data_IF_881860337137
#
_entry.id   IF_881860337137
#
_cell.length_a   1.000
_cell.length_b   1.000
_cell.length_c   1.000
_cell.angle_alpha   90.00
_cell.angle_beta   90.00
_cell.angle_gamma   90.00
#
_symmetry.space_group_name_H-M   'P 1'
#
loop_
_entity.id
_entity.type
_entity.pdbx_description
1 polymer ?
#
# COMPACT_ATOMS: atom_id res chain seq x y z
N UNK A 1 -39.18 38.37 -2.42
CA UNK A 1 -40.46 37.98 -1.37
C UNK A 1 -40.10 37.60 -0.38
N UNK A 2 -40.57 37.12 0.21
CA UNK A 2 -40.43 37.06 1.94
C UNK A 2 -39.69 36.01 2.57
N UNK A 3 -38.71 35.84 3.64
CA UNK A 3 -37.90 34.94 4.58
C UNK A 3 -39.15 33.98 5.03
N UNK A 4 -38.78 32.75 5.18
CA UNK A 4 -38.77 31.72 6.66
C UNK A 4 -37.55 31.07 6.95
N UNK A 5 -37.28 31.74 8.33
CA UNK A 5 -36.60 30.72 8.95
C UNK A 5 -37.60 29.97 9.98
N UNK A 6 -36.89 28.32 10.00
CA UNK A 6 -37.52 27.96 11.47
C UNK A 6 -35.78 27.13 12.07
N UNK A 7 -35.23 27.69 13.04
CA UNK A 7 -36.06 27.38 14.75
C UNK A 7 -36.07 25.51 14.60
N UNK A 8 -34.92 25.16 15.14
CA UNK A 8 -33.86 24.55 16.22
C UNK A 8 -35.20 24.05 16.57
N UNK A 9 -35.26 22.66 17.16
CA UNK A 9 -34.98 21.47 18.47
C UNK A 9 -33.73 20.93 18.67
N UNK A 10 -34.06 21.60 20.31
CA UNK A 10 -33.05 21.24 21.07
C UNK A 10 -33.57 19.72 22.18
N UNK A 11 -32.64 19.15 22.92
CA UNK A 11 -32.92 17.94 24.33
C UNK A 11 -32.39 16.69 23.49
N UNK A 12 -31.37 16.28 23.72
CA UNK A 12 -31.10 15.63 25.40
C UNK A 12 -31.65 14.35 26.26
N UNK A 13 -30.94 13.31 25.80
CA UNK A 13 -30.59 12.46 27.22
C UNK A 13 -29.53 11.28 27.41
N UNK A 14 -28.98 11.12 28.83
CA UNK A 14 -28.19 11.09 28.92
C UNK A 14 -28.26 8.80 29.22
N UNK A 15 -27.60 8.11 28.99
CA UNK A 15 -27.41 6.71 29.33
C UNK A 15 -26.07 6.28 29.51
N UNK A 16 -25.93 6.55 31.07
CA UNK A 16 -24.56 5.39 31.41
C UNK A 16 -25.21 4.04 31.53
N UNK A 17 -23.84 2.91 31.49
CA UNK A 17 -23.96 1.92 31.60
C UNK A 17 -22.82 1.26 31.91
N UNK A 18 -22.25 1.28 33.30
CA UNK A 18 -21.18 0.54 33.67
C UNK A 18 -21.90 -1.14 34.07
N UNK A 19 -21.52 -2.01 33.70
CA UNK A 19 -21.20 -3.17 34.28
C UNK A 19 -20.61 -4.77 33.73
N UNK A 20 -19.58 -5.31 34.33
CA UNK A 20 -19.23 -5.54 35.14
C UNK A 20 -17.96 -6.06 35.63
N UNK A 21 -17.31 -6.15 36.81
CA UNK A 21 -16.23 -7.08 37.03
C UNK A 21 -17.07 -8.37 37.41
N UNK A 22 -16.91 -9.50 37.16
CA UNK A 22 -16.95 -11.07 37.52
C UNK A 22 -15.38 -11.54 37.82
N UNK A 23 -15.28 -11.52 39.20
CA UNK A 23 -14.28 -12.24 40.20
C UNK A 23 -14.88 -13.47 40.02
N UNK A 24 -13.73 -14.51 39.96
CA UNK A 24 -14.06 -15.95 40.37
C UNK A 24 -12.53 -16.38 41.15
N UNK A 25 -13.15 -16.05 42.47
CA UNK A 25 -11.56 -16.43 42.75
C UNK A 25 -11.80 -18.06 42.98
N UNK A 26 -10.45 -19.03 42.93
CA UNK A 26 -9.63 -19.50 44.09
C UNK A 26 -8.27 -19.95 43.14
N UNK A 27 -7.42 -19.87 44.14
CA UNK A 27 -6.00 -20.19 44.73
C UNK A 27 -5.22 -20.72 43.47
N UNK A 28 -3.58 -20.31 43.46
CA UNK A 28 -2.71 -20.17 44.49
C UNK A 28 -2.03 -20.77 44.11
N UNK A 29 -0.43 -20.83 43.81
CA UNK A 29 1.14 -20.90 44.05
C UNK A 29 1.80 -21.21 42.99
N UNK A 30 2.32 -19.87 42.68
CA UNK A 30 3.79 -19.83 43.43
C UNK A 30 4.79 -20.74 42.21
N UNK A 31 5.20 -20.44 41.18
CA UNK A 31 6.76 -19.99 41.22
C UNK A 31 7.57 -19.10 40.14
N UNK A 32 8.40 -18.47 40.41
CA UNK A 32 8.98 -17.92 39.25
C UNK A 32 10.20 -18.75 38.82
N UNK A 33 10.43 -18.60 37.92
CA UNK A 33 11.77 -18.75 37.19
C UNK A 33 12.28 -18.14 35.84
N UNK A 34 13.09 -17.16 35.89
CA UNK A 34 13.44 -16.87 34.05
C UNK A 34 13.56 -17.72 32.73
N UNK A 35 13.61 -17.26 31.79
CA UNK A 35 14.53 -17.19 30.77
C UNK A 35 14.90 -17.99 29.83
N UNK A 36 14.67 -18.58 28.76
CA UNK A 36 15.42 -19.57 28.39
C UNK A 36 15.40 -18.94 26.47
N UNK A 37 16.11 -18.26 25.82
CA UNK A 37 16.24 -18.01 24.97
C UNK A 37 16.54 -19.07 23.42
N UNK A 38 15.64 -19.41 22.74
CA UNK A 38 15.85 -20.52 21.91
C UNK A 38 16.51 -19.55 20.42
N UNK A 39 17.45 -19.69 20.18
CA UNK A 39 18.95 -19.65 19.04
C UNK A 39 18.26 -21.17 18.66
N UNK A 40 17.90 -20.82 17.12
CA UNK A 40 17.93 -21.88 16.20
C UNK A 40 18.48 -21.57 14.89
N UNK A 41 20.13 -22.28 15.49
CA UNK A 41 21.22 -21.96 14.44
C UNK A 41 20.53 -22.33 13.15
N UNK A 42 21.37 -21.28 12.49
CA UNK A 42 21.52 -21.52 10.43
C UNK A 42 22.73 -22.12 10.62
N UNK A 43 23.02 -22.88 9.48
CA UNK A 43 23.73 -23.75 9.49
C UNK A 43 23.82 -23.38 8.03
N UNK A 44 25.48 -22.56 7.65
CA UNK A 44 26.64 -22.38 6.53
C UNK A 44 26.23 -23.70 5.54
N UNK A 45 25.92 -23.88 4.38
CA UNK A 45 27.18 -24.51 3.73
C UNK A 45 27.82 -23.08 2.34
N UNK A 46 28.80 -22.95 2.74
CA UNK A 46 30.02 -22.69 2.36
C UNK A 46 30.38 -24.02 1.31
N UNK A 47 29.73 -24.52 0.08
CA UNK A 47 31.16 -25.20 0.01
C UNK A 47 31.34 -24.96 -1.99
N UNK A 48 32.66 -23.54 -1.78
CA UNK A 48 33.61 -23.38 -3.03
C UNK A 48 33.51 -24.87 -4.13
N UNK A 49 33.49 -24.71 -5.34
CA UNK A 49 34.06 -25.19 -6.60
C UNK A 49 34.83 -24.31 -7.56
N UNK A 50 36.02 -24.50 -6.98
CA UNK A 50 37.26 -24.57 -7.75
C UNK A 50 37.16 -24.51 -9.44
N UNK A 51 37.27 -24.02 -10.46
CA UNK A 51 37.59 -24.11 -11.99
C UNK A 51 38.20 -23.03 -12.80
N UNK A 52 39.98 -22.87 -12.16
CA UNK A 52 40.86 -22.01 -13.06
C UNK A 52 40.42 -22.85 -14.74
N UNK A 53 40.59 -22.30 -15.53
CA UNK A 53 41.76 -21.85 -17.01
C UNK A 53 41.24 -20.73 -17.72
N UNK A 54 41.90 -20.36 -18.11
CA UNK A 54 43.06 -19.39 -18.97
C UNK A 54 41.89 -17.96 -20.08
N UNK A 55 42.35 -17.14 -19.46
CA UNK A 55 43.30 -16.28 -20.34
C UNK A 55 43.42 -16.00 -21.70
N UNK A 56 42.67 -14.77 -22.45
CA UNK A 56 43.15 -14.27 -23.49
C UNK A 56 42.68 -12.48 -23.63
N UNK A 57 43.74 -12.07 -23.22
CA UNK A 57 43.99 -10.75 -23.41
C UNK A 57 43.59 -10.10 -24.68
N UNK A 58 43.63 -9.22 -25.10
CA UNK A 58 44.31 -8.23 -25.67
C UNK A 58 43.79 -6.96 -25.31
N UNK A 59 45.03 -5.96 -24.90
CA UNK A 59 45.19 -4.40 -24.89
C UNK A 59 44.58 -3.89 -26.06
N UNK A 60 44.79 -2.32 -26.73
CA UNK A 60 45.06 -1.48 -26.08
C UNK A 60 44.27 -0.26 -26.92
N UNK A 61 43.51 0.80 -26.76
CA UNK A 61 44.37 1.89 -27.67
C UNK A 61 44.10 3.27 -26.56
N UNK A 62 44.04 3.49 -26.01
CA UNK A 62 43.93 5.41 -25.68
C UNK A 62 43.28 6.36 -26.78
N UNK A 63 42.52 7.02 -26.40
CA UNK A 63 42.99 8.86 -26.30
C UNK A 63 42.03 9.43 -25.55
N UNK A 64 42.75 10.08 -24.14
CA UNK A 64 42.65 11.19 -24.04
C UNK A 64 41.47 12.63 -24.42
N UNK A 65 40.90 12.95 -23.14
CA UNK A 65 40.31 14.72 -22.82
C UNK A 65 40.17 15.55 -23.45
N UNK A 66 38.75 16.29 -23.58
CA UNK A 66 38.56 17.71 -22.81
C UNK A 66 37.34 18.24 -23.01
N UNK A 67 36.73 18.27 -22.30
CA UNK A 67 36.25 19.55 -21.20
C UNK A 67 35.14 20.38 -21.98
N UNK A 68 34.26 20.83 -21.01
CA UNK A 68 32.86 22.03 -21.14
C UNK A 68 31.68 21.71 -21.59
N UNK A 69 30.63 22.07 -21.17
CA UNK A 69 29.93 22.79 -21.08
C UNK A 69 28.36 22.61 -21.18
N UNK A 70 27.59 22.67 -19.82
CA UNK A 70 26.47 23.52 -20.05
C UNK A 70 25.55 22.85 -20.82
N UNK A 71 24.19 21.91 -21.25
CA UNK A 71 22.80 22.15 -21.06
C UNK A 71 22.48 21.35 -19.90
N UNK A 72 21.44 21.85 -19.30
CA UNK A 72 20.10 21.83 -18.19
C UNK A 72 19.13 20.94 -19.52
N UNK A 73 19.29 19.48 -20.19
CA UNK A 73 18.24 19.10 -20.47
C UNK A 73 16.97 18.85 -18.96
N UNK A 74 15.91 19.42 -19.28
CA UNK A 74 15.37 20.05 -18.28
C UNK A 74 14.26 18.74 -19.31
N UNK A 75 14.08 17.34 -19.07
CA UNK A 75 13.38 16.33 -19.42
C UNK A 75 11.73 16.76 -18.92
N UNK A 76 11.33 17.83 -19.60
CA UNK A 76 9.90 17.83 -19.40
C UNK A 76 9.10 16.61 -19.97
N UNK A 77 8.74 15.62 -19.39
CA UNK A 77 8.47 14.30 -19.69
C UNK A 77 6.51 14.64 -19.53
N UNK A 78 6.31 15.46 -20.46
CA UNK A 78 4.65 15.45 -20.93
C UNK A 78 5.02 14.46 -21.61
N UNK A 79 4.97 13.37 -21.57
CA UNK A 79 4.37 11.88 -22.59
C UNK A 79 2.76 11.76 -22.18
N UNK A 80 2.09 13.10 -22.08
CA UNK A 80 0.57 12.76 -22.68
C UNK A 80 0.30 12.35 -23.93
N UNK A 81 0.52 10.91 -23.55
CA UNK A 81 -0.12 9.68 -24.30
C UNK A 81 -1.74 9.62 -23.46
N UNK A 82 -2.76 9.84 -24.44
CA UNK A 82 -4.14 9.54 -23.93
C UNK A 82 -4.30 8.39 -23.51
N UNK A 83 -4.54 8.49 -22.35
CA UNK A 83 -4.66 7.44 -21.01
C UNK A 83 -5.93 6.86 -21.28
N UNK A 84 -5.48 5.52 -21.70
CA UNK A 84 -6.31 3.82 -21.88
C UNK A 84 -7.05 3.92 -20.71
N UNK A 85 -7.03 4.50 -19.66
CA UNK A 85 -8.14 4.53 -18.36
C UNK A 85 -8.96 4.69 -18.36
N UNK A 86 -10.02 3.61 -18.68
CA UNK A 86 -11.48 3.57 -18.26
C UNK A 86 -12.14 3.41 -17.62
N UNK A 87 -13.41 3.83 -16.65
CA UNK A 87 -14.09 2.69 -15.87
C UNK A 87 -14.27 2.04 -15.75
N UNK A 88 -14.45 1.13 -16.74
CA UNK A 88 -14.32 -0.11 -16.96
C UNK A 88 -12.93 -1.04 -16.90
N UNK A 89 -12.09 -0.56 -17.64
CA UNK A 89 -10.76 -0.78 -17.29
C UNK A 89 -10.13 -0.63 -16.20
N UNK A 90 -10.69 0.57 -15.26
CA UNK A 90 -10.37 0.50 -13.91
C UNK A 90 -10.95 -0.94 -13.23
N UNK A 91 -12.45 -0.81 -13.36
CA UNK A 91 -12.96 -1.92 -12.33
C UNK A 91 -12.59 -3.09 -13.03
N UNK A 92 -12.19 -3.62 -14.00
CA UNK A 92 -11.02 -4.74 -14.22
C UNK A 92 -10.26 -4.94 -13.47
N UNK A 93 -9.31 -3.78 -13.53
CA UNK A 93 -7.84 -4.11 -12.23
C UNK A 93 -8.89 -4.30 -11.17
N UNK A 94 -9.24 -3.67 -10.66
CA UNK A 94 -9.53 -3.50 -9.08
C UNK A 94 -10.18 -5.41 -8.77
N UNK A 95 -10.89 -5.79 -10.02
CA UNK A 95 -11.50 -7.39 -9.90
C UNK A 95 -10.25 -8.23 -10.08
N UNK A 96 -9.10 -7.95 -10.33
CA UNK A 96 -8.05 -8.79 -10.54
C UNK A 96 -7.32 -9.05 -9.15
N UNK A 97 -7.38 -8.14 -8.44
CA UNK A 97 -6.75 -8.31 -6.82
C UNK A 97 -7.72 -8.23 -6.00
N UNK A 98 -8.72 -8.52 -6.08
CA UNK A 98 -10.07 -9.14 -5.06
C UNK A 98 -9.80 -10.76 -5.03
N UNK A 99 -9.83 -11.31 -3.82
CA UNK A 99 -9.62 -12.42 -3.57
C UNK A 99 -10.89 -13.08 -2.88
N UNK A 100 -11.81 -12.66 -3.29
CA UNK A 100 -12.97 -13.27 -3.43
C UNK A 100 -14.25 -11.92 -2.33
N UNK A 101 -13.30 -10.96 -2.28
CA UNK A 101 -13.87 -9.97 -1.86
C UNK A 101 -15.09 -9.30 -2.85
N UNK A 102 -15.55 -8.31 -2.38
CA UNK A 102 -16.79 -7.93 -2.93
C UNK A 102 -16.15 -6.55 -3.40
N UNK A 103 -16.68 -6.62 -4.88
CA UNK A 103 -16.48 -4.84 -5.45
C UNK A 103 -17.90 -4.73 -5.31
N UNK A 104 -17.90 -3.03 -4.45
CA UNK A 104 -19.72 -2.66 -4.42
C UNK A 104 -19.30 -1.57 -5.33
N UNK A 105 -18.43 -0.39 -5.59
CA UNK A 105 -18.68 0.28 -6.72
C UNK A 105 -17.25 0.47 -6.97
N UNK A 106 -17.32 1.36 -8.15
CA UNK A 106 -15.75 2.30 -8.94
C UNK A 106 -16.40 3.44 -9.55
N UNK A 107 -15.67 4.72 -9.00
CA UNK A 107 -16.14 5.87 -9.87
C UNK A 107 -14.92 6.45 -10.53
N UNK A 108 -14.80 6.88 -11.71
CA UNK A 108 -13.84 7.73 -12.15
C UNK A 108 -14.17 8.88 -12.35
N UNK A 109 -13.37 9.19 -11.97
CA UNK A 109 -13.88 11.11 -12.21
C UNK A 109 -12.57 11.99 -12.39
N UNK A 110 -12.30 12.14 -14.09
CA UNK A 110 -11.14 12.52 -14.43
C UNK A 110 -9.93 11.58 -14.41
N UNK A 111 -9.29 12.16 -12.87
CA UNK A 111 -8.07 11.96 -12.45
C UNK A 111 -8.64 11.46 -11.29
N UNK A 112 -9.63 11.24 -10.47
CA UNK A 112 -9.94 10.57 -9.36
C UNK A 112 -10.37 9.58 -9.01
N UNK A 113 -9.82 8.24 -8.99
CA UNK A 113 -10.26 7.05 -8.73
C UNK A 113 -10.71 6.77 -7.53
N UNK A 114 -12.44 6.36 -6.89
CA UNK A 114 -12.83 5.98 -5.92
C UNK A 114 -13.54 4.60 -5.62
N UNK A 115 -13.33 3.61 -4.97
CA UNK A 115 -13.37 2.14 -5.33
C UNK A 115 -14.03 2.14 -4.08
N UNK A 116 -15.03 1.22 -4.12
CA UNK A 116 -15.82 0.72 -2.86
C UNK A 116 -15.69 -0.81 -2.50
N UNK A 117 -15.09 -1.34 -1.80
CA UNK A 117 -14.44 -3.08 -1.84
C UNK A 117 -15.32 -3.05 -0.18
N UNK A 118 -16.23 -4.40 -0.70
CA UNK A 118 -16.59 -5.42 1.21
C UNK A 118 -15.74 -6.21 1.36
N UNK A 119 -14.74 -6.88 2.37
CA UNK A 119 -13.65 -7.28 2.11
C UNK A 119 -14.39 -8.95 2.40
N UNK A 120 -13.90 -10.01 2.27
CA UNK A 120 -14.36 -11.54 2.57
C UNK A 120 -14.33 -11.70 3.83
N UNK A 121 -14.11 -12.88 4.42
CA UNK A 121 -13.21 -13.47 5.89
C UNK A 121 -11.94 -13.31 5.66
N UNK A 122 -11.24 -12.46 6.70
CA UNK A 122 -9.58 -12.15 6.80
C UNK A 122 -9.26 -13.31 6.98
N UNK A 123 -9.97 -14.40 7.55
CA UNK A 123 -8.98 -15.06 8.18
C UNK A 123 -7.75 -16.14 7.77
N UNK A 124 -6.95 -16.51 8.04
CA UNK A 124 -5.97 -15.60 9.38
C UNK A 124 -5.85 -14.94 9.62
N UNK A 125 -5.87 -13.69 8.24
CA UNK A 125 -5.03 -12.27 8.76
C UNK A 125 -6.53 -11.38 9.45
N UNK A 126 -5.54 -9.99 9.77
CA UNK A 126 -6.83 -9.21 10.18
C UNK A 126 -7.09 -8.79 9.06
N UNK A 127 -8.41 -7.67 9.15
CA UNK A 127 -8.95 -7.07 8.28
C UNK A 127 -8.43 -5.89 7.50
N UNK A 128 -7.40 -5.50 8.24
CA UNK A 128 -6.67 -4.11 8.24
C UNK A 128 -5.59 -4.41 7.09
N UNK A 129 -4.84 -6.09 7.73
CA UNK A 129 -3.92 -6.30 6.53
C UNK A 129 -4.32 -7.20 5.12
N UNK A 130 -5.50 -7.42 5.14
CA UNK A 130 -6.24 -7.65 3.98
C UNK A 130 -6.21 -6.17 3.33
N UNK A 131 -6.76 -5.13 3.85
CA UNK A 131 -7.14 -4.10 3.08
C UNK A 131 -5.99 -3.18 2.41
N UNK A 132 -4.83 -3.54 3.27
CA UNK A 132 -3.23 -3.01 2.91
C UNK A 132 -3.16 -4.00 1.83
N UNK A 133 -3.41 -5.12 1.59
CA UNK A 133 -2.48 -6.12 0.28
C UNK A 133 -3.54 -6.06 -0.38
N UNK A 134 -5.03 -5.44 -0.51
CA UNK A 134 -5.71 -5.33 -1.63
C UNK A 134 -5.35 -3.77 -2.30
N UNK A 135 -5.28 -2.92 -1.29
CA UNK A 135 -5.14 -1.98 -1.79
C UNK A 135 -3.57 -1.45 -2.41
N UNK A 136 -2.62 -2.47 -1.77
CA UNK A 136 -1.39 -2.18 -2.88
C UNK A 136 -1.39 -3.20 -4.25
N UNK A 137 -2.02 -4.00 -4.31
CA UNK A 137 -2.04 -4.74 -5.60
C UNK A 137 -2.85 -3.78 -6.55
N UNK A 138 -4.32 -3.14 -5.92
CA UNK A 138 -4.72 -1.87 -7.12
C UNK A 138 -4.18 -1.05 -7.49
N UNK A 139 -3.12 -0.47 -5.99
CA UNK A 139 -2.58 0.35 -7.17
C UNK A 139 -1.04 0.72 -7.21
N UNK A 140 -0.32 -0.95 -7.60
CA UNK A 140 1.09 -1.12 -8.37
C UNK A 140 0.38 -1.38 -9.73
N UNK A 141 -0.67 -1.92 -9.91
CA UNK A 141 -1.61 -2.31 -11.07
C UNK A 141 -1.77 -0.81 -11.88
N UNK A 142 -2.11 0.17 -10.89
CA UNK A 142 -2.78 1.62 -11.56
C UNK A 142 -1.39 2.60 -11.51
N UNK A 143 0.04 2.23 -11.22
CA UNK A 143 1.07 2.95 -11.14
C UNK A 143 1.55 2.68 -12.52
N UNK A 144 1.06 1.98 -13.44
CA UNK A 144 2.26 1.38 -14.83
C UNK A 144 0.92 2.06 -15.55
N UNK A 145 -0.08 2.75 -15.08
CA UNK A 145 -0.69 3.26 -16.03
C UNK A 145 -1.06 5.36 -16.00
N UNK A 146 -0.97 6.03 -16.73
CA UNK A 146 -1.15 7.36 -16.72
C UNK A 146 -2.83 7.29 -16.67
N UNK A 147 -3.09 9.01 -16.61
CA UNK A 147 -4.33 9.82 -16.30
C UNK A 147 -5.14 9.35 -15.35
N UNK A 148 -4.43 8.97 -14.15
CA UNK A 148 -4.99 9.47 -12.85
C UNK A 148 -3.87 10.24 -12.07
N UNK A 149 -4.91 10.67 -10.81
CA UNK A 149 -3.80 11.23 -9.67
C UNK A 149 -4.21 10.62 -8.45
N UNK A 150 -5.54 10.46 -8.61
CA UNK A 150 -5.58 10.19 -6.39
C UNK A 150 -6.64 8.86 -7.07
N UNK A 151 -6.24 7.63 -5.56
CA UNK A 151 -7.07 6.63 -5.66
C UNK A 151 -6.93 6.72 -4.16
N UNK A 152 -8.77 6.83 -4.38
CA UNK A 152 -8.80 6.40 -3.02
C UNK A 152 -9.87 4.96 -2.82
N UNK A 153 -9.51 4.11 -1.97
CA UNK A 153 -10.42 2.61 -1.88
C UNK A 153 -10.53 2.48 -0.34
N UNK A 154 -11.93 2.86 -0.28
CA UNK A 154 -13.10 3.06 0.82
C UNK A 154 -13.55 1.00 1.58
N UNK A 155 -12.72 0.55 2.09
CA UNK A 155 -13.16 -0.80 2.87
C UNK A 155 -14.68 -0.75 3.72
N UNK A 156 -15.34 -1.31 3.59
CA UNK A 156 -16.82 -1.06 4.43
C UNK A 156 -16.81 -1.48 5.41
N UNK A 157 -16.86 -1.16 6.36
CA UNK A 157 -16.75 -0.64 7.97
C UNK A 157 -14.83 -1.01 8.81
N UNK A 158 -14.41 -0.71 7.54
CA UNK A 158 -13.18 -0.34 8.33
C UNK A 158 -12.37 1.16 7.90
N UNK A 159 -12.71 1.60 6.72
CA UNK A 159 -11.72 2.95 6.16
C UNK A 159 -11.51 2.87 5.07
N UNK A 160 -10.87 4.28 4.66
CA UNK A 160 -10.17 4.69 3.19
C UNK A 160 -8.86 5.33 3.47
N UNK A 161 -7.86 4.26 2.27
CA UNK A 161 -6.95 4.62 2.00
C UNK A 161 -6.97 5.25 1.04
N UNK A 162 -6.02 6.47 0.81
CA UNK A 162 -5.81 7.49 -0.01
C UNK A 162 -4.53 7.88 -0.43
N UNK A 163 -3.98 7.78 -2.28
CA UNK A 163 -2.63 7.77 -2.11
C UNK A 163 -3.06 8.74 -3.65
N UNK A 164 -1.68 9.63 -3.70
CA UNK A 164 -1.59 10.37 -5.06
C UNK A 164 -0.83 9.25 -5.95
N UNK A 165 -0.98 9.50 -7.01
CA UNK A 165 0.23 8.74 -7.96
C UNK A 165 1.83 9.70 -7.92
N UNK A 166 1.83 10.68 -7.87
CA UNK A 166 2.61 11.79 -7.26
C UNK A 166 3.66 11.07 -6.32
N UNK A 167 3.11 10.44 -5.04
CA UNK A 167 3.44 10.32 -3.95
C UNK A 167 4.58 8.61 -3.93
N UNK A 168 4.54 7.89 -5.32
CA UNK A 168 4.72 6.94 -5.67
C UNK A 168 6.06 6.95 -5.96
N UNK A 169 7.27 6.14 -5.09
CA UNK A 169 8.82 6.36 -5.52
C UNK A 169 9.32 4.88 -6.56
N UNK A 170 10.35 4.74 -6.73
CA UNK A 170 11.30 3.50 -7.49
C UNK A 170 11.54 2.86 -6.33
N UNK A 171 10.97 1.34 -6.34
CA UNK A 171 11.71 0.27 -5.59
C UNK A 171 13.33 0.15 -6.22
N UNK A 172 14.03 -1.17 -5.17
CA UNK A 172 15.58 -1.18 -5.41
C UNK A 172 15.46 -2.22 -7.54
N UNK A 173 14.14 -2.10 -7.67
CA UNK A 173 14.01 -3.10 -9.22
C UNK A 173 13.67 -1.96 -10.23
N UNK A 174 13.59 -0.10 -9.63
CA UNK A 174 13.01 0.63 -11.07
C UNK A 174 11.65 0.57 -11.06
N UNK A 175 10.46 0.10 -9.96
CA UNK A 175 9.42 0.29 -10.40
C UNK A 175 8.59 1.13 -9.35
N UNK A 176 7.49 1.77 -9.63
CA UNK A 176 7.25 2.28 -9.30
C UNK A 176 5.95 1.74 -7.85
N UNK A 177 6.48 2.57 -6.50
CA UNK A 177 5.40 1.89 -5.81
C UNK A 177 5.11 2.83 -4.70
N UNK A 178 4.19 2.58 -3.83
CA UNK A 178 4.32 3.16 -2.36
C UNK A 178 4.77 2.45 -1.10
N UNK A 179 5.28 3.02 -0.39
CA UNK A 179 5.78 2.65 0.97
C UNK A 179 5.01 2.21 1.86
N UNK A 180 4.83 0.99 2.29
CA UNK A 180 4.00 0.77 3.59
C UNK A 180 3.64 1.57 4.70
N UNK A 181 4.53 2.47 4.90
CA UNK A 181 4.57 3.19 5.88
C UNK A 181 3.38 4.47 5.72
N UNK A 182 3.17 4.52 4.43
CA UNK A 182 2.19 5.78 3.88
C UNK A 182 1.18 5.01 3.94
N UNK A 183 0.21 4.04 4.53
CA UNK A 183 -0.91 3.18 4.80
C UNK A 183 -1.22 3.77 6.28
N UNK A 184 -0.04 4.26 6.74
CA UNK A 184 0.13 4.45 8.33
C UNK A 184 -1.34 5.13 8.97
N UNK A 185 -2.04 4.77 10.02
CA UNK A 185 -2.89 5.42 10.83
C UNK A 185 -4.24 5.68 9.28
N UNK A 186 -4.25 5.15 8.11
CA UNK A 186 -5.20 5.52 7.70
C UNK A 186 -6.78 4.45 7.90
N UNK A 187 -6.24 3.16 8.41
CA UNK A 187 -7.64 2.64 8.16
C UNK A 187 -7.28 2.18 9.76
#
# INVERSE_FOLDING_TARGET
MKIKLGILSLLIVVGFGVVGCSNNDKKTSSETTSESVQNTEYTDPTDTIDSTSKLKTNEDIDTTVEDKKDTKVEKSSDSSTPSDLTADNIKRLVRQNLAGDKLNDVNFDGENITVSVKLADPAPLTEKDVAIVRFGGISDDLLDKNGWNTLTVNFEGLGSITMNASSAVLNEYGQKCFHSEDYEGQL
#
